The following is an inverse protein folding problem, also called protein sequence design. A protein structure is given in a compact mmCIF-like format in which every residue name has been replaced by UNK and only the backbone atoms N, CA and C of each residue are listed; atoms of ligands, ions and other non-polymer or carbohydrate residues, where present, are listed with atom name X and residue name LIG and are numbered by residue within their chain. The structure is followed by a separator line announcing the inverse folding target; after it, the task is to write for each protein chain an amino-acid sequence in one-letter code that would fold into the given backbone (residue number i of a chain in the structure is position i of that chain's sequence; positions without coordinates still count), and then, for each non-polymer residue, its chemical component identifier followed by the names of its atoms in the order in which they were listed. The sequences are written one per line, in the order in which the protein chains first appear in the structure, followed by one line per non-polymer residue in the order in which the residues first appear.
data_IF_964165014971
#
_entry.id   IF_964165014971
#
_cell.length_a   1.000
_cell.length_b   1.000
_cell.length_c   1.000
_cell.angle_alpha   90.00
_cell.angle_beta   90.00
_cell.angle_gamma   90.00
#
_symmetry.space_group_name_H-M   'P 1'
#
loop_
_entity.id
_entity.type
_entity.pdbx_description
1 polymer ?
#
# COMPACT_ATOMS: atom_id res chain seq x y z
N UNK A 1 9.11 17.07 20.33
CA UNK A 1 8.04 18.46 19.70
C UNK A 1 8.07 17.68 18.18
N UNK A 2 7.44 17.75 17.57
CA UNK A 2 7.39 17.20 15.80
C UNK A 2 7.87 18.53 15.45
N UNK A 3 8.98 18.98 15.07
CA UNK A 3 9.34 20.40 14.21
C UNK A 3 8.81 20.53 12.75
N UNK A 4 8.15 20.88 12.85
CA UNK A 4 7.19 21.32 11.27
C UNK A 4 7.74 22.04 10.61
N UNK A 5 8.62 22.14 9.64
CA UNK A 5 9.69 22.48 8.64
C UNK A 5 9.04 23.00 7.34
N UNK A 6 9.26 24.05 6.99
CA UNK A 6 8.74 24.51 5.03
C UNK A 6 9.51 24.17 4.79
N UNK A 7 9.84 24.36 3.44
CA UNK A 7 10.14 24.08 2.32
C UNK A 7 11.61 25.41 2.21
N UNK A 8 12.73 25.28 2.04
CA UNK A 8 13.89 25.94 2.17
C UNK A 8 14.49 26.08 3.80
N UNK A 9 13.65 25.47 4.82
CA UNK A 9 14.37 25.37 6.10
C UNK A 9 15.60 24.46 6.00
N UNK A 10 16.71 25.34 6.92
CA UNK A 10 17.41 24.62 7.28
C UNK A 10 17.80 23.19 8.56
N UNK A 11 18.26 22.02 7.30
CA UNK A 11 18.00 20.65 8.32
C UNK A 11 19.23 20.62 9.09
N UNK A 12 20.63 20.70 8.35
CA UNK A 12 22.01 20.15 8.50
C UNK A 12 22.80 20.14 7.29
N UNK A 13 23.89 19.29 7.72
CA UNK A 13 24.99 19.61 6.59
C UNK A 13 25.05 18.15 5.84
N UNK A 14 25.49 17.97 4.73
CA UNK A 14 26.15 16.59 4.36
C UNK A 14 26.93 16.08 5.00
N UNK A 15 28.02 16.53 5.84
CA UNK A 15 28.82 16.10 6.57
C UNK A 15 28.37 15.34 7.61
N UNK A 16 27.36 15.81 8.43
CA UNK A 16 26.36 15.21 9.33
C UNK A 16 25.55 14.43 8.90
N UNK A 17 24.68 14.03 8.36
CA UNK A 17 23.42 13.68 7.68
C UNK A 17 23.32 12.92 6.37
N UNK A 18 22.81 12.37 6.31
CA UNK A 18 22.74 11.79 4.39
C UNK A 18 21.33 12.44 3.82
N UNK A 19 21.22 12.64 3.33
CA UNK A 19 19.51 13.39 2.86
C UNK A 19 19.05 12.62 2.26
N UNK A 20 17.68 12.30 2.53
CA UNK A 20 16.69 11.36 1.76
C UNK A 20 15.92 11.73 1.54
N UNK A 21 14.44 11.47 1.56
CA UNK A 21 13.26 11.46 0.69
C UNK A 21 12.98 13.04 1.43
N UNK A 22 12.42 13.89 0.10
CA UNK A 22 11.32 15.23 0.62
C UNK A 22 12.24 16.54 1.33
N UNK A 23 13.85 16.45 1.01
CA UNK A 23 15.22 17.34 0.70
C UNK A 23 15.73 17.14 -0.36
N UNK A 24 16.25 18.74 -0.23
CA UNK A 24 17.32 19.15 -1.35
C UNK A 24 18.59 19.65 -0.57
N UNK A 25 19.59 19.37 -1.40
CA UNK A 25 20.93 20.14 -1.00
C UNK A 25 22.02 21.29 -1.81
N UNK A 26 21.78 22.21 -1.56
CA UNK A 26 22.53 23.06 -1.72
C UNK A 26 23.73 23.60 -1.22
N UNK A 27 24.81 23.76 -1.92
CA UNK A 27 26.10 24.28 -1.25
C UNK A 27 26.89 23.23 0.69
N UNK A 28 26.30 22.22 -0.12
CA UNK A 28 26.83 21.21 0.89
C UNK A 28 25.97 21.11 2.29
N UNK A 29 24.59 22.10 2.11
CA UNK A 29 23.58 21.92 3.12
C UNK A 29 22.15 21.51 2.39
N UNK A 30 21.63 21.09 3.61
CA UNK A 30 20.62 19.94 3.30
C UNK A 30 19.27 21.20 3.80
N UNK A 31 18.41 21.03 3.33
CA UNK A 31 17.07 21.95 3.55
C UNK A 31 16.04 21.29 2.92
N UNK A 32 14.84 21.72 3.53
CA UNK A 32 13.64 20.63 3.46
C UNK A 32 12.98 21.14 2.11
N UNK A 33 12.84 20.50 1.10
CA UNK A 33 11.88 20.62 -0.16
C UNK A 33 10.33 20.71 0.33
N UNK A 34 9.61 20.16 1.16
CA UNK A 34 8.61 20.72 1.56
C UNK A 34 7.99 20.44 3.10
N UNK A 35 6.71 21.07 3.02
CA UNK A 35 5.78 21.55 4.55
C UNK A 35 5.49 19.76 5.21
N UNK A 36 6.72 19.89 5.99
CA UNK A 36 6.08 18.31 6.74
C UNK A 36 7.18 18.57 8.30
N UNK A 37 7.04 17.42 8.82
CA UNK A 37 7.98 17.06 10.20
C UNK A 37 8.84 16.35 9.89
N UNK A 38 10.44 16.83 10.14
CA UNK A 38 11.82 15.75 9.97
C UNK A 38 11.44 14.67 10.66
N UNK A 39 12.24 13.97 10.19
CA UNK A 39 12.17 12.64 11.04
C UNK A 39 13.85 12.17 10.24
N UNK A 40 14.61 12.07 11.90
CA UNK A 40 15.63 11.30 11.45
C UNK A 40 15.41 9.68 11.91
N UNK A 41 16.28 9.32 10.72
CA UNK A 41 16.42 7.55 11.01
C UNK A 41 17.75 7.36 10.82
N UNK A 42 18.33 6.68 11.72
CA UNK A 42 19.64 6.19 11.67
C UNK A 42 19.54 4.30 11.27
N UNK A 43 19.56 4.04 10.03
CA UNK A 43 19.83 2.51 9.55
C UNK A 43 21.33 2.21 9.56
N UNK A 44 22.63 2.90 9.46
CA UNK A 44 23.34 2.67 9.68
C UNK A 44 24.51 3.02 11.04
N UNK A 45 25.48 2.83 11.46
CA UNK A 45 26.02 2.98 12.56
C UNK A 45 26.92 4.48 12.29
N UNK A 46 26.97 4.80 10.99
CA UNK A 46 27.74 6.09 10.66
C UNK A 46 27.40 7.56 10.19
N UNK A 47 25.98 7.25 9.76
CA UNK A 47 25.17 8.50 9.55
C UNK A 47 23.59 8.62 9.60
N UNK A 48 23.26 9.49 10.76
CA UNK A 48 22.02 9.78 10.53
C UNK A 48 21.43 10.21 9.13
N UNK A 49 20.07 9.83 8.57
CA UNK A 49 19.71 10.15 7.75
C UNK A 49 18.30 11.37 7.39
N UNK A 50 18.34 11.96 6.84
CA UNK A 50 17.17 13.15 7.46
C UNK A 50 16.40 13.40 6.21
N UNK A 51 14.98 13.30 6.81
CA UNK A 51 14.06 13.18 5.75
C UNK A 51 13.12 14.15 5.98
N UNK A 52 11.94 14.67 5.39
CA UNK A 52 10.74 15.45 5.69
C UNK A 52 9.50 14.63 5.31
N UNK A 53 8.53 14.27 6.33
CA UNK A 53 7.06 13.42 6.39
C UNK A 53 5.95 14.51 6.43
N UNK A 54 5.80 15.10 4.87
CA UNK A 54 4.71 15.62 5.05
C UNK A 54 3.41 15.16 5.41
N UNK A 55 2.46 15.84 5.37
CA UNK A 55 1.27 15.41 5.91
C UNK A 55 0.25 15.54 4.64
N UNK A 56 1.06 15.95 3.49
CA UNK A 56 -0.11 15.90 2.19
C UNK A 56 -0.03 14.22 1.60
N UNK A 57 -1.63 14.37 0.97
CA UNK A 57 -1.97 13.38 0.20
C UNK A 57 -1.01 12.62 -0.91
N UNK A 58 -0.87 11.45 -0.20
CA UNK A 58 0.59 10.78 -1.52
C UNK A 58 -0.43 10.22 -2.54
N UNK A 59 -0.19 11.02 -3.46
CA UNK A 59 0.17 9.99 -5.01
C UNK A 59 0.23 8.53 -4.33
N UNK A 60 -0.31 7.34 -5.22
CA UNK A 60 0.56 6.07 -5.01
C UNK A 60 2.11 6.39 -6.11
N UNK A 61 2.75 5.19 -5.05
CA UNK A 61 4.36 5.24 -6.10
C UNK A 61 4.45 3.90 -6.22
N UNK A 62 5.24 3.47 -6.73
CA UNK A 62 5.83 2.32 -6.98
C UNK A 62 6.61 1.58 -5.41
N UNK A 63 6.30 0.75 -5.02
CA UNK A 63 6.63 0.31 -3.66
C UNK A 63 5.43 0.58 -2.50
N UNK A 64 5.21 1.15 -2.26
CA UNK A 64 4.10 1.52 -1.43
C UNK A 64 2.89 0.68 -1.34
N UNK A 65 2.59 0.48 0.12
CA UNK A 65 1.23 -0.31 0.53
C UNK A 65 -0.08 0.50 0.43
N UNK A 66 -0.86 0.01 -0.07
CA UNK A 66 -2.53 0.59 -0.42
C UNK A 66 -3.08 -0.30 -0.56
N UNK A 67 -4.32 0.25 0.54
CA UNK A 67 -5.92 -0.94 0.58
C UNK A 67 -6.23 0.04 -0.68
N UNK A 68 -6.97 -1.48 -1.76
CA UNK A 68 -7.97 -1.20 -2.93
C UNK A 68 -8.93 -2.08 -2.40
N UNK A 69 -10.15 -1.19 -2.92
CA UNK A 69 -11.46 -2.14 -3.02
C UNK A 69 -11.54 -3.13 -4.38
N UNK A 70 -11.99 -4.07 -4.71
CA UNK A 70 -12.17 -4.78 -6.09
C UNK A 70 -13.96 -4.07 -6.57
N UNK A 71 -13.27 -3.61 -7.67
CA UNK A 71 -15.07 -3.25 -8.60
C UNK A 71 -15.21 -3.94 -9.40
N UNK A 72 -14.27 -5.41 -10.65
CA UNK A 72 -14.82 -5.87 -10.83
C UNK A 72 -13.53 -6.92 -11.33
N UNK A 73 -14.02 -7.88 -11.54
CA UNK A 73 -13.08 -9.13 -12.11
C UNK A 73 -13.38 -9.60 -13.42
N UNK A 74 -12.12 -10.04 -14.13
CA UNK A 74 -12.27 -10.97 -15.12
C UNK A 74 -11.50 -11.85 -14.80
N UNK A 75 -11.37 -13.11 -15.46
CA UNK A 75 -10.70 -13.99 -15.91
C UNK A 75 -9.28 -13.93 -15.14
N UNK A 76 -8.44 -13.04 -15.55
CA UNK A 76 -7.04 -13.17 -15.49
C UNK A 76 -6.29 -11.70 -14.57
N UNK A 77 -7.13 -10.79 -14.34
CA UNK A 77 -7.56 -9.48 -13.57
C UNK A 77 -8.89 -9.04 -12.62
N UNK A 78 -7.70 -8.40 -12.09
CA UNK A 78 -8.93 -7.79 -10.98
C UNK A 78 -9.13 -6.05 -11.21
N UNK A 79 -10.15 -5.08 -11.36
CA UNK A 79 -10.29 -4.03 -11.20
C UNK A 79 -10.65 -3.27 -10.03
N UNK A 80 -9.52 -2.76 -9.75
CA UNK A 80 -9.86 -2.26 -8.21
C UNK A 80 -9.74 -0.81 -7.96
N UNK A 81 -10.54 0.33 -7.32
CA UNK A 81 -10.08 1.38 -7.10
C UNK A 81 -9.08 1.58 -5.56
N UNK A 82 -8.10 2.25 -5.69
CA UNK A 82 -7.24 2.37 -4.41
C UNK A 82 -7.94 3.73 -3.65
N UNK A 83 -8.22 3.56 -2.21
CA UNK A 83 -9.00 4.24 -1.65
C UNK A 83 -7.67 4.58 -0.17
N UNK A 84 -6.68 4.38 0.01
CA UNK A 84 -5.23 4.09 0.89
C UNK A 84 -4.36 4.21 0.11
N UNK A 85 -2.88 5.22 0.95
CA UNK A 85 -1.74 5.00 0.49
C UNK A 85 -1.08 4.75 1.84
N UNK A 86 -0.26 4.29 2.32
CA UNK A 86 0.92 4.08 3.21
C UNK A 86 -0.53 4.31 4.65
N UNK A 87 -1.47 4.04 4.78
CA UNK A 87 -2.08 4.16 6.24
C UNK A 87 -2.91 5.70 5.58
N UNK A 88 -2.83 6.71 4.96
CA UNK A 88 -3.65 7.52 4.53
C UNK A 88 -4.53 7.26 3.43
N UNK A 89 -5.61 7.70 3.13
CA UNK A 89 -6.81 8.18 2.21
C UNK A 89 -6.36 9.38 1.31
N UNK A 90 -7.06 8.43 0.31
CA UNK A 90 -6.45 9.32 -0.65
C UNK A 90 -8.09 9.65 -1.13
N UNK A 91 -8.03 11.19 -2.06
CA UNK A 91 -9.39 11.59 -2.19
C UNK A 91 -9.34 11.29 -3.67
N UNK A 92 -8.40 11.38 -4.56
CA UNK A 92 -8.42 10.51 -5.97
C UNK A 92 -9.26 9.44 -6.21
N UNK A 93 -9.32 9.36 -7.35
CA UNK A 93 -9.66 7.69 -7.97
C UNK A 93 -8.86 7.59 -8.44
N UNK A 94 -8.05 6.53 -7.92
CA UNK A 94 -6.91 5.45 -8.86
C UNK A 94 -7.42 4.52 -8.84
N UNK A 95 -6.93 3.70 -10.39
CA UNK A 95 -7.47 2.54 -10.99
C UNK A 95 -6.04 1.74 -10.60
N UNK A 96 -6.37 0.40 -9.57
CA UNK A 96 -5.66 -0.59 -9.56
C UNK A 96 -6.15 -1.94 -10.41
N UNK A 97 -4.70 -1.91 -10.95
CA UNK A 97 -5.28 -3.83 -11.56
C UNK A 97 -3.81 -4.49 -11.05
N UNK A 98 -4.86 -5.67 -10.34
CA UNK A 98 -4.05 -6.81 -9.92
C UNK A 98 -4.26 -7.90 -11.16
N UNK A 99 -3.39 -8.65 -11.46
CA UNK A 99 -3.10 -9.61 -12.11
C UNK A 99 -2.78 -11.03 -11.77
N UNK A 100 -3.67 -12.07 -12.49
CA UNK A 100 -3.56 -13.62 -12.00
C UNK A 100 -2.22 -14.19 -11.48
N UNK A 101 -1.01 -13.52 -12.19
CA UNK A 101 0.50 -13.79 -11.92
C UNK A 101 0.89 -12.79 -10.81
N UNK A 102 0.10 -12.09 -10.21
CA UNK A 102 0.68 -11.10 -8.58
C UNK A 102 0.02 -11.81 -7.56
N UNK A 103 -0.83 -12.75 -7.89
CA UNK A 103 -1.92 -12.88 -6.89
C UNK A 103 -0.92 -14.23 -5.27
N UNK A 104 0.03 -14.52 -6.15
CA UNK A 104 0.75 -15.22 -5.56
C UNK A 104 2.40 -15.20 -5.54
N UNK A 105 2.46 -15.17 -4.93
CA UNK A 105 4.19 -15.61 -4.42
C UNK A 105 5.20 -16.30 -6.02
N UNK A 106 4.50 -17.77 -4.99
CA UNK A 106 4.45 -19.05 -5.79
C UNK A 106 4.35 -18.86 -7.66
N UNK A 107 4.91 -19.15 -8.55
CA UNK A 107 4.27 -19.11 -9.89
C UNK A 107 3.81 -20.45 -10.10
N UNK A 108 4.02 -21.64 -9.12
CA UNK A 108 3.77 -23.04 -9.84
C UNK A 108 2.35 -23.51 -9.80
N UNK A 109 1.24 -22.62 -9.08
CA UNK A 109 -0.27 -22.73 -9.02
C UNK A 109 -0.79 -21.94 -9.87
N UNK A 110 -1.93 -22.71 -10.86
CA UNK A 110 -2.73 -21.51 -11.73
C UNK A 110 -3.71 -20.71 -10.95
N UNK A 111 -3.61 -19.46 -11.04
CA UNK A 111 -4.48 -18.53 -9.71
C UNK A 111 -5.92 -17.92 -10.98
N UNK A 112 -7.26 -18.90 -10.60
CA UNK A 112 -8.16 -17.89 -11.29
C UNK A 112 -9.17 -17.04 -10.38
N UNK A 113 -8.92 -15.83 -10.69
CA UNK A 113 -9.09 -14.39 -9.95
C UNK A 113 -10.66 -14.92 -9.08
N UNK A 114 -11.57 -15.60 -9.58
CA UNK A 114 -12.97 -15.92 -8.82
C UNK A 114 -12.44 -16.72 -7.44
N UNK A 115 -12.00 -17.68 -7.50
CA UNK A 115 -11.09 -18.74 -6.28
C UNK A 115 -10.55 -17.58 -5.49
N UNK A 116 -10.27 -16.57 -5.66
CA UNK A 116 -9.42 -15.86 -4.19
C UNK A 116 -9.59 -14.14 -4.12
N UNK A 117 -10.53 -13.54 -5.03
CA UNK A 117 -11.30 -12.69 -4.64
C UNK A 117 -12.84 -12.31 -5.26
N UNK A 118 -13.60 -11.57 -4.78
CA UNK A 118 -14.62 -11.34 -5.05
C UNK A 118 -15.03 -9.65 -5.20
N UNK A 119 -15.90 -9.17 -6.11
CA UNK A 119 -16.08 -7.57 -6.50
C UNK A 119 -16.81 -7.59 -4.72
N UNK A 120 -16.54 -5.75 -3.76
CA UNK A 120 -16.66 -5.21 -2.88
C UNK A 120 -15.02 -5.81 -2.10
N UNK A 121 -14.60 -6.95 -1.99
CA UNK A 121 -13.61 -6.87 -1.25
C UNK A 121 -12.67 -6.11 -1.30
N UNK A 122 -12.09 -5.78 0.13
CA UNK A 122 -11.32 -5.10 0.38
C UNK A 122 -9.84 -6.14 0.39
N UNK A 123 -8.68 -5.32 -0.27
CA UNK A 123 -7.17 -5.80 -0.46
C UNK A 123 -6.34 -4.78 -0.12
N UNK A 124 -5.35 -5.40 0.90
CA UNK A 124 -4.22 -4.69 1.33
C UNK A 124 -3.24 -5.24 0.12
N UNK A 125 -2.36 -4.62 -0.79
CA UNK A 125 -1.56 -4.83 -1.51
C UNK A 125 -0.24 -3.80 -1.50
N UNK A 126 0.44 -4.29 -2.48
CA UNK A 126 1.82 -3.31 -2.67
C UNK A 126 1.42 -3.37 -4.56
N UNK A 127 1.83 -1.73 -4.65
CA UNK A 127 1.96 -1.32 -5.63
C UNK A 127 3.51 -1.76 -6.42
N UNK A 128 3.56 -2.27 -7.77
CA UNK A 128 4.78 -2.49 -8.05
C UNK A 128 5.37 -1.96 -9.51
N UNK A 129 3.73 -1.18 -10.41
CA UNK A 129 4.23 -0.51 -11.50
C UNK A 129 3.58 0.29 -11.35
N UNK A 130 3.70 2.07 -12.10
CA UNK A 130 2.67 3.27 -12.59
C UNK A 130 2.71 3.22 -13.62
N UNK A 131 1.44 2.15 -14.22
CA UNK A 131 0.57 2.36 -15.54
C UNK A 131 0.59 3.49 -15.98
N UNK A 132 -0.49 3.72 -17.50
CA UNK A 132 -0.64 5.66 -17.75
C UNK A 132 -1.87 6.28 -17.45
N UNK A 133 -1.44 6.95 -17.01
CA UNK A 133 -2.20 8.15 -16.06
C UNK A 133 -2.23 7.94 -14.83
N UNK A 134 -3.61 7.82 -14.09
CA UNK A 134 -4.45 7.15 -12.62
C UNK A 134 -4.12 5.84 -12.97
N UNK A 135 -3.49 5.08 -13.77
CA UNK A 135 -3.53 3.48 -13.55
C UNK A 135 -2.10 2.46 -13.02
N UNK A 136 -2.51 2.08 -11.95
CA UNK A 136 -1.50 1.20 -11.54
C UNK A 136 -1.54 -0.29 -11.10
N UNK A 137 -0.45 -0.76 -10.85
CA UNK A 137 -0.28 -2.49 -11.30
C UNK A 137 -0.21 -2.59 -9.58
N UNK A 138 -0.92 -3.62 -8.98
CA UNK A 138 -0.74 -4.09 -8.04
C UNK A 138 -0.18 -5.54 -7.62
N UNK A 139 0.00 -5.95 -7.02
CA UNK A 139 0.42 -7.43 -6.06
C UNK A 139 -0.24 -7.47 -4.77
N UNK A 140 -0.28 -9.07 -4.83
CA UNK A 140 -0.58 -9.38 -3.27
C UNK A 140 0.18 -10.73 -2.93
N UNK A 141 1.29 -10.80 -3.84
CA UNK A 141 2.74 -11.38 -3.24
C UNK A 141 3.50 -11.67 -1.86
N UNK A 142 2.15 -11.69 -1.32
CA UNK A 142 2.94 -11.82 0.19
C UNK A 142 2.32 -12.29 1.31
N UNK A 143 2.73 -12.24 2.49
CA UNK A 143 1.90 -13.30 3.68
C UNK A 143 1.10 -12.56 4.18
N UNK A 144 1.39 -11.03 3.87
CA UNK A 144 0.60 -9.83 4.47
C UNK A 144 -0.32 -9.20 3.82
N UNK A 145 -0.52 -9.84 2.34
CA UNK A 145 -0.87 -9.13 1.26
C UNK A 145 -2.31 -9.80 0.91
N UNK A 146 -3.89 -9.24 0.25
CA UNK A 146 -4.56 -10.22 0.33
C UNK A 146 -5.78 -9.46 1.05
N UNK A 147 -7.18 -10.19 0.64
CA UNK A 147 -8.62 -9.50 1.63
C UNK A 147 -8.12 -9.01 3.01
N UNK A 148 -8.58 -8.67 3.43
CA UNK A 148 -8.65 -7.59 4.86
C UNK A 148 -10.17 -7.62 5.61
N UNK A 149 -11.11 -7.22 4.33
CA UNK A 149 -12.55 -7.20 4.87
C UNK A 149 -13.00 -7.25 3.35
N UNK A 150 -13.86 -8.46 3.71
CA UNK A 150 -15.43 -8.43 3.03
C UNK A 150 -16.75 -9.03 3.81
N UNK A 151 -17.87 -9.38 2.50
CA UNK A 151 -18.88 -9.54 3.20
C UNK A 151 -19.53 -10.27 2.61
N UNK A 152 -20.26 -11.78 3.13
CA UNK A 152 -20.45 -13.16 2.77
C UNK A 152 -21.75 -12.70 1.21
N UNK A 153 -22.06 -13.51 0.61
CA UNK A 153 -23.46 -12.99 -0.39
C UNK A 153 -24.76 -12.60 0.24
N UNK A 154 -24.38 -12.39 1.40
CA UNK A 154 -25.96 -12.17 1.58
C UNK A 154 -25.69 -10.31 2.66
N UNK A 155 -24.39 -10.13 2.32
CA UNK A 155 -23.58 -8.82 2.87
C UNK A 155 -23.51 -9.34 4.36
N UNK A 156 -23.53 -10.43 5.22
CA UNK A 156 -22.84 -10.36 6.16
C UNK A 156 -21.65 -10.25 6.33
N UNK A 157 -20.97 -9.77 7.38
CA UNK A 157 -19.76 -9.47 7.93
C UNK A 157 -19.18 -11.23 8.06
N UNK A 158 -17.72 -11.14 7.40
CA UNK A 158 -17.22 -12.33 7.68
C UNK A 158 -15.84 -12.24 8.54
N UNK A 159 -15.30 -13.24 8.75
CA UNK A 159 -14.06 -13.40 9.76
C UNK A 159 -13.07 -14.39 9.23
N UNK A 160 -11.81 -13.81 9.25
CA UNK A 160 -10.44 -14.90 8.38
C UNK A 160 -10.74 -15.90 9.43
N UNK A 161 -10.63 -17.31 8.77
CA UNK A 161 -10.69 -18.77 9.47
C UNK A 161 -9.18 -19.35 8.88
N UNK A 162 -8.43 -18.82 8.17
CA UNK A 162 -7.69 -19.50 7.31
C UNK A 162 -6.48 -18.57 6.82
N UNK A 163 -5.57 -18.80 5.89
CA UNK A 163 -4.67 -18.04 4.66
C UNK A 163 -5.98 -18.41 3.70
N UNK A 164 -6.90 -19.38 3.55
CA UNK A 164 -7.14 -19.45 2.48
C UNK A 164 -8.80 -18.83 2.38
N UNK A 165 -9.42 -18.83 4.05
CA UNK A 165 -10.63 -19.20 4.02
C UNK A 165 -11.47 -18.13 4.96
N UNK A 166 -12.54 -17.13 4.35
CA UNK A 166 -13.20 -16.54 5.68
C UNK A 166 -14.72 -17.22 5.96
N UNK A 167 -15.04 -16.97 6.88
CA UNK A 167 -16.24 -17.61 7.39
C UNK A 167 -17.76 -16.38 7.60
N UNK A 168 -18.82 -16.91 7.20
CA UNK A 168 -19.92 -15.87 8.40
C UNK A 168 -19.88 -15.90 9.34
N UNK A 169 -20.18 -14.70 9.87
CA UNK A 169 -20.51 -14.52 11.47
C UNK A 169 -21.52 -15.04 12.06
N UNK A 170 -22.74 -15.45 11.07
CA UNK A 170 -23.85 -15.43 11.00
C UNK A 170 -24.23 -16.60 10.24
N UNK A 171 -24.01 -17.12 9.49
CA UNK A 171 -24.56 -18.24 8.60
C UNK A 171 -23.70 -19.26 8.57
N UNK A 172 -22.42 -18.95 9.02
CA UNK A 172 -21.32 -20.03 9.08
C UNK A 172 -21.20 -20.66 8.13
N UNK A 173 -21.43 -20.07 6.63
CA UNK A 173 -20.81 -20.30 5.41
C UNK A 173 -19.43 -20.13 5.18
N UNK A 174 -18.50 -20.88 4.40
CA UNK A 174 -16.98 -20.62 4.45
C UNK A 174 -16.73 -20.35 2.87
N UNK A 175 -16.45 -19.18 2.70
CA UNK A 175 -15.57 -18.72 1.36
C UNK A 175 -14.44 -18.81 0.76
N UNK A 176 -13.44 -19.27 -0.14
CA UNK A 176 -12.33 -18.69 -0.46
C UNK A 176 -12.23 -17.44 -0.50
N UNK A 177 -10.97 -17.01 -0.27
CA UNK A 177 -10.33 -15.99 -0.62
C UNK A 177 -8.81 -16.08 -0.32
N UNK A 178 -8.10 -15.41 -1.15
CA UNK A 178 -6.93 -14.70 -0.23
C UNK A 178 -6.52 -13.96 0.76
N UNK A 179 -6.34 -14.84 1.90
CA UNK A 179 -6.97 -13.89 3.16
C UNK A 179 -5.40 -13.11 3.83
N UNK A 180 -4.99 -12.05 4.01
CA UNK A 180 -4.21 -11.00 4.21
C UNK A 180 -3.76 -11.68 6.20
N UNK A 181 -2.69 -11.88 6.58
CA UNK A 181 -2.47 -12.12 7.42
C UNK A 181 -2.60 -10.87 8.48
N UNK A 182 -3.24 -10.88 9.42
CA UNK A 182 -3.08 -9.38 10.02
C UNK A 182 -2.06 -10.07 11.17
N UNK A 183 -1.28 -9.10 11.37
CA UNK A 183 -0.25 -8.72 12.73
C UNK A 183 -0.80 -8.90 13.89
#
# INVERSE_FOLDING_TARGET
MDDIVFPGTLLGTVHEYTPSNNVYVKDSVIYSAILGNVSYSSEDSTKTSVSVVSNHIKTPYVGATVIAQIIKLNITKAECNIICVDGRFVKDYFKGVLSSNNVLESKNIEVFMYDWFKPGDFIKSKVIYAGEGKQFVLSTAGLQLGVIKTTSKNGEPMVPISWKYFMSVDSKSVEKRKVAKND
#
